data_IF_687208764542
#
_entry.id   IF_687208764542
#
_cell.length_a   1.000
_cell.length_b   1.000
_cell.length_c   1.000
_cell.angle_alpha   90.00
_cell.angle_beta   90.00
_cell.angle_gamma   90.00
#
_symmetry.space_group_name_H-M   'P 1'
#
loop_
_entity.id
_entity.type
_entity.pdbx_description
1 polymer ?
#
# COMPACT_ATOMS: atom_id res chain seq x y z
N UNK A 1 16.41 -8.55 -31.36
CA UNK A 1 15.65 -8.21 -32.40
C UNK A 1 16.15 -7.12 -33.35
N UNK A 2 16.70 -7.25 -34.16
CA UNK A 2 16.81 -6.03 -35.04
C UNK A 2 16.10 -5.57 -36.31
N UNK A 3 15.50 -4.16 -36.15
CA UNK A 3 14.73 -3.33 -36.64
C UNK A 3 15.05 -2.64 -37.99
N UNK A 4 15.17 -3.33 -38.67
CA UNK A 4 15.82 -2.57 -40.27
C UNK A 4 15.18 -1.00 -41.01
N UNK A 5 15.68 -0.48 -41.31
CA UNK A 5 15.21 0.95 -41.28
C UNK A 5 16.17 1.12 -42.28
N UNK A 6 16.57 0.80 -42.76
CA UNK A 6 17.30 1.02 -44.30
C UNK A 6 16.16 0.93 -45.25
N UNK A 7 15.36 0.25 -45.48
CA UNK A 7 14.23 0.64 -46.21
C UNK A 7 13.07 1.26 -46.60
N UNK A 8 13.06 2.51 -45.44
CA UNK A 8 12.17 3.44 -45.29
C UNK A 8 12.79 4.60 -45.50
N UNK A 9 11.65 5.40 -46.72
CA UNK A 9 11.56 6.74 -46.93
C UNK A 9 12.09 7.96 -45.93
N UNK A 10 12.53 8.92 -45.59
CA UNK A 10 12.70 9.83 -44.54
C UNK A 10 11.57 10.50 -43.86
N UNK A 11 9.99 10.02 -44.78
CA UNK A 11 8.52 10.62 -44.22
C UNK A 11 8.46 9.25 -43.22
N UNK A 12 8.24 8.24 -43.76
CA UNK A 12 8.60 6.78 -42.69
C UNK A 12 9.12 6.98 -41.25
N UNK A 13 10.44 7.16 -41.94
CA UNK A 13 11.57 7.55 -40.41
C UNK A 13 11.39 8.42 -40.00
N UNK A 14 10.49 9.12 -40.30
CA UNK A 14 9.49 10.19 -38.98
C UNK A 14 8.86 9.98 -38.32
N UNK A 15 7.54 9.47 -39.05
CA UNK A 15 6.42 8.35 -38.69
C UNK A 15 7.13 7.87 -38.10
N UNK A 16 7.86 6.96 -38.00
CA UNK A 16 7.98 5.89 -37.04
C UNK A 16 8.68 6.45 -35.60
N UNK A 17 10.04 7.50 -36.01
CA UNK A 17 10.37 7.94 -34.73
C UNK A 17 9.20 8.72 -34.06
N UNK A 18 8.35 9.24 -34.42
CA UNK A 18 6.87 9.90 -33.42
C UNK A 18 5.95 8.79 -32.89
N UNK A 19 6.27 7.08 -33.92
CA UNK A 19 5.13 6.85 -32.74
C UNK A 19 6.58 5.66 -31.91
N UNK A 20 7.89 5.42 -32.23
CA UNK A 20 8.88 5.04 -31.31
C UNK A 20 8.60 6.43 -29.77
N UNK A 21 8.44 7.52 -30.32
CA UNK A 21 8.44 8.08 -29.00
C UNK A 21 7.23 8.76 -28.48
N UNK A 22 5.91 8.71 -28.63
CA UNK A 22 4.83 8.14 -28.03
C UNK A 22 4.63 7.29 -27.17
N UNK A 23 4.93 6.38 -27.98
CA UNK A 23 5.05 4.71 -27.30
C UNK A 23 6.07 5.21 -25.80
N UNK A 24 7.45 5.11 -25.77
CA UNK A 24 8.27 5.51 -24.92
C UNK A 24 7.67 6.44 -24.00
N UNK A 25 6.53 7.70 -24.21
CA UNK A 25 6.25 8.17 -23.23
C UNK A 25 4.85 7.77 -22.48
N UNK A 26 4.53 6.83 -23.27
CA UNK A 26 3.14 5.91 -22.55
C UNK A 26 3.69 5.54 -21.54
N UNK A 27 5.57 4.77 -22.25
CA UNK A 27 5.72 3.56 -21.39
C UNK A 27 6.01 4.21 -19.72
N UNK A 28 6.69 5.28 -20.08
CA UNK A 28 6.91 6.19 -19.08
C UNK A 28 5.70 6.63 -17.41
N UNK A 29 4.97 6.62 -18.77
CA UNK A 29 3.64 7.23 -17.93
C UNK A 29 3.24 5.89 -17.18
N UNK A 30 3.46 4.68 -17.71
CA UNK A 30 2.77 3.31 -16.82
C UNK A 30 3.43 3.29 -15.83
N UNK A 31 4.56 3.25 -15.66
CA UNK A 31 5.91 3.65 -14.43
C UNK A 31 5.37 4.16 -13.29
N UNK A 32 5.13 5.79 -14.28
CA UNK A 32 4.92 6.25 -13.11
C UNK A 32 3.63 5.72 -12.47
N UNK A 33 2.59 5.36 -12.96
CA UNK A 33 1.45 4.74 -12.26
C UNK A 33 1.32 4.10 -11.63
N UNK A 34 2.00 3.03 -11.92
CA UNK A 34 2.73 1.76 -11.09
C UNK A 34 2.73 1.90 -9.59
N UNK A 35 4.09 3.33 -9.69
CA UNK A 35 4.80 3.80 -8.69
C UNK A 35 3.73 4.50 -8.28
N UNK A 36 3.02 5.38 -8.84
CA UNK A 36 1.42 6.36 -7.94
C UNK A 36 0.69 5.14 -7.18
N UNK A 37 0.34 3.57 -7.87
CA UNK A 37 -0.58 2.91 -6.91
C UNK A 37 0.18 2.56 -5.92
N UNK A 38 1.18 2.31 -5.25
CA UNK A 38 1.84 1.96 -4.42
C UNK A 38 1.50 3.23 -2.87
N UNK A 39 1.02 4.54 -3.12
CA UNK A 39 0.23 5.28 -2.20
C UNK A 39 -1.28 5.12 -2.58
N UNK A 40 -2.01 5.22 -1.73
CA UNK A 40 -3.55 5.75 -1.56
C UNK A 40 -3.60 7.25 -1.40
N UNK A 41 -4.22 8.03 -1.97
CA UNK A 41 -5.22 8.99 -1.27
C UNK A 41 -5.75 8.70 0.24
N UNK A 42 -4.46 9.81 1.22
CA UNK A 42 -4.80 9.85 2.79
C UNK A 42 -3.79 9.36 3.03
N UNK A 43 -2.93 8.45 2.19
CA UNK A 43 -1.82 7.97 3.05
C UNK A 43 -0.47 9.36 3.51
N UNK A 44 0.10 8.70 4.39
CA UNK A 44 1.29 9.73 4.75
C UNK A 44 2.16 9.53 4.69
N UNK A 45 2.89 10.53 3.70
CA UNK A 45 4.04 10.93 2.76
C UNK A 45 5.26 11.44 3.65
N UNK A 46 6.13 11.36 2.96
CA UNK A 46 7.50 12.27 3.45
C UNK A 46 8.45 12.25 2.22
N UNK A 47 9.08 13.32 1.96
CA UNK A 47 9.74 13.85 0.79
C UNK A 47 10.47 14.98 1.03
N UNK A 48 12.28 15.12 -0.24
CA UNK A 48 12.93 16.13 0.70
C UNK A 48 12.59 17.33 -0.40
N UNK A 49 12.87 18.35 -0.33
CA UNK A 49 12.27 19.67 -0.96
C UNK A 49 13.97 20.28 -0.98
N UNK A 50 14.07 20.70 -2.67
CA UNK A 50 15.51 21.05 -3.04
C UNK A 50 16.74 21.85 -1.68
N UNK A 51 16.01 22.32 -0.10
CA UNK A 51 16.80 22.92 0.77
C UNK A 51 16.97 22.04 1.55
N UNK A 52 16.74 20.47 1.41
CA UNK A 52 17.01 19.10 2.37
C UNK A 52 16.40 19.33 3.43
N UNK A 53 15.76 20.21 3.82
CA UNK A 53 14.23 19.94 4.27
C UNK A 53 13.53 18.68 4.10
N UNK A 54 13.09 17.60 5.04
CA UNK A 54 12.02 16.66 4.87
C UNK A 54 11.00 16.99 5.62
N UNK A 55 9.87 17.52 4.14
CA UNK A 55 8.75 17.74 4.76
C UNK A 55 7.55 16.39 4.56
N UNK A 56 6.69 16.38 6.11
CA UNK A 56 6.08 15.24 5.61
C UNK A 56 4.28 15.78 5.52
N UNK A 57 3.57 15.30 4.86
CA UNK A 57 1.96 15.72 4.86
C UNK A 57 1.41 14.21 4.18
N UNK A 58 -0.01 14.57 3.83
CA UNK A 58 -1.16 13.90 3.02
C UNK A 58 -0.97 13.91 1.89
N UNK A 59 -1.50 12.69 1.18
CA UNK A 59 -1.36 12.72 0.05
C UNK A 59 -2.98 12.82 -0.65
N UNK A 60 -3.29 13.75 -1.33
CA UNK A 60 -4.86 14.30 -1.41
C UNK A 60 -5.40 14.20 -2.83
N UNK A 61 -4.58 13.86 -4.60
CA UNK A 61 -4.63 14.12 -5.26
C UNK A 61 -3.72 13.41 -6.33
N UNK A 62 -4.19 12.57 -7.15
CA UNK A 62 -3.31 11.93 -8.06
C UNK A 62 -3.48 13.04 -9.13
N UNK A 63 -2.15 13.05 -10.00
CA UNK A 63 -2.24 13.69 -11.59
C UNK A 63 -1.64 12.80 -12.36
N UNK A 64 -0.93 13.53 -14.18
CA UNK A 64 -1.03 12.91 -14.71
C UNK A 64 0.27 12.34 -14.33
N UNK A 65 1.44 12.44 -13.97
CA UNK A 65 2.79 12.25 -13.46
C UNK A 65 3.39 12.47 -12.46
N UNK A 66 2.57 12.69 -11.63
CA UNK A 66 2.92 13.63 -10.14
C UNK A 66 1.88 13.15 -8.92
N UNK A 67 2.13 13.42 -7.81
CA UNK A 67 0.83 13.55 -6.56
C UNK A 67 0.75 14.56 -6.49
N UNK A 68 -0.64 15.07 -5.86
CA UNK A 68 -0.50 16.42 -4.89
C UNK A 68 -0.31 15.95 -3.32
N UNK A 69 0.58 16.47 -2.76
CA UNK A 69 0.61 16.30 -1.41
C UNK A 69 0.63 17.83 -0.07
N UNK A 70 -0.55 17.88 0.61
CA UNK A 70 -0.42 18.46 1.37
C UNK A 70 0.13 18.42 2.79
N UNK A 71 1.60 18.99 3.08
CA UNK A 71 2.19 19.48 4.19
C UNK A 71 1.62 19.95 5.83
N UNK A 72 1.67 19.14 6.82
CA UNK A 72 0.86 19.43 7.91
C UNK A 72 0.94 21.28 8.04
N UNK A 73 2.28 22.02 7.50
CA UNK A 73 1.89 23.63 7.40
C UNK A 73 0.93 24.04 5.93
N UNK A 74 0.27 22.90 5.74
CA UNK A 74 -0.86 23.76 4.63
C UNK A 74 -0.45 23.71 3.20
N UNK A 75 0.58 23.70 3.36
CA UNK A 75 1.53 23.90 1.71
C UNK A 75 1.15 22.47 1.10
N UNK A 76 0.90 23.21 -0.29
CA UNK A 76 0.76 22.31 -1.63
C UNK A 76 1.90 21.69 -2.62
N UNK A 77 2.39 20.73 -2.34
CA UNK A 77 3.71 20.29 -3.25
C UNK A 77 2.79 19.35 -4.59
N UNK A 78 3.79 19.66 -5.75
CA UNK A 78 3.45 18.46 -6.97
C UNK A 78 4.85 17.31 -6.80
N UNK A 79 4.89 16.58 -6.37
CA UNK A 79 5.77 15.55 -6.51
C UNK A 79 5.89 14.14 -7.19
N UNK A 80 6.82 13.64 -8.16
CA UNK A 80 7.18 12.66 -8.23
C UNK A 80 7.20 11.47 -7.61
N UNK A 81 6.10 10.44 -7.58
CA UNK A 81 6.05 9.33 -6.54
C UNK A 81 7.29 8.53 -5.90
N UNK A 82 8.02 8.78 -6.88
CA UNK A 82 9.31 8.06 -6.52
C UNK A 82 10.26 8.93 -5.46
N UNK A 83 10.18 10.04 -5.21
CA UNK A 83 10.65 10.80 -4.51
C UNK A 83 9.61 10.99 -3.02
N UNK A 84 8.54 10.35 -3.14
CA UNK A 84 7.84 9.84 -1.38
C UNK A 84 8.41 8.45 -0.53
N UNK A 85 8.55 8.76 0.25
CA UNK A 85 8.69 7.45 1.32
C UNK A 85 7.25 7.67 2.42
N UNK A 86 6.75 6.03 2.31
CA UNK A 86 5.14 5.90 3.67
C UNK A 86 6.33 6.66 4.74
N UNK A 87 5.22 7.26 5.75
CA UNK A 87 5.41 7.33 6.70
C UNK A 87 4.70 6.31 7.73
N UNK A 88 5.37 5.35 8.19
CA UNK A 88 4.90 4.35 8.96
C UNK A 88 4.26 5.48 10.28
N UNK A 89 2.98 5.03 10.32
CA UNK A 89 2.66 5.44 11.65
C UNK A 89 2.59 4.33 12.80
N UNK A 90 3.23 4.72 13.92
CA UNK A 90 3.56 3.90 14.24
C UNK A 90 2.48 3.31 15.39
N UNK A 91 1.21 3.35 14.65
CA UNK A 91 0.23 2.11 15.19
C UNK A 91 0.63 0.84 14.70
N UNK A 92 1.25 0.01 15.78
CA UNK A 92 1.70 -1.41 15.43
C UNK A 92 0.29 -2.09 15.48
N UNK A 93 -0.31 -2.12 14.88
CA UNK A 93 -1.51 -3.54 15.16
C UNK A 93 -0.48 -4.71 15.57
N UNK A 94 -0.50 -4.87 16.66
CA UNK A 94 -0.10 -5.79 17.37
C UNK A 94 -0.66 -7.00 16.87
N UNK A 95 -0.12 -8.08 16.37
CA UNK A 95 -0.60 -9.37 15.74
C UNK A 95 -1.47 -9.66 17.20
N UNK A 96 -2.85 -10.15 16.99
CA UNK A 96 -3.65 -10.35 18.07
C UNK A 96 -3.09 -11.74 18.09
N UNK A 97 -2.55 -11.96 19.51
CA UNK A 97 -2.36 -13.24 19.42
C UNK A 97 -3.05 -14.55 19.37
N UNK A 98 -1.92 -15.94 19.01
CA UNK A 98 -2.49 -16.90 18.27
C UNK A 98 -3.88 -17.87 19.63
N UNK A 99 -5.07 -17.23 18.70
CA UNK A 99 -6.24 -17.90 19.10
C UNK A 99 -6.06 -19.65 19.53
N UNK A 100 -6.28 -20.03 20.90
CA UNK A 100 -6.40 -21.20 21.11
C UNK A 100 -8.29 -21.37 20.85
N UNK A 101 -8.48 -22.47 20.07
CA UNK A 101 -10.05 -22.92 19.20
C UNK A 101 -9.75 -24.27 20.66
N UNK A 102 -10.56 -23.95 21.48
CA UNK A 102 -11.28 -25.59 22.17
C UNK A 102 -11.98 -24.89 23.09
N UNK A 103 -13.69 -24.95 22.49
CA UNK A 103 -14.65 -24.81 23.75
C UNK A 103 -15.65 -25.55 22.69
N UNK A 104 -15.81 -26.97 23.32
CA UNK A 104 -16.68 -28.10 23.58
C UNK A 104 -17.26 -27.98 24.53
N UNK A 105 -18.78 -27.41 24.11
CA UNK A 105 -19.40 -27.38 24.98
C UNK A 105 -20.57 -28.96 25.60
N UNK A 106 -20.61 -29.15 26.36
CA UNK A 106 -21.95 -30.34 27.22
C UNK A 106 -22.10 -31.38 26.74
N UNK A 107 -22.01 -32.77 27.54
CA UNK A 107 -23.01 -33.45 28.02
C UNK A 107 -22.70 -34.77 27.95
N UNK A 108 -22.86 -35.03 29.50
CA UNK A 108 -23.47 -36.06 29.97
C UNK A 108 -23.30 -35.83 31.76
N UNK A 109 -24.98 -36.71 32.11
CA UNK A 109 -25.28 -36.71 33.42
C UNK A 109 -24.40 -37.33 34.91
N UNK A 110 -24.40 -37.03 36.13
CA UNK A 110 -23.75 -37.79 37.10
C UNK A 110 -24.64 -38.88 37.27
N UNK A 111 -23.81 -40.03 37.64
CA UNK A 111 -24.05 -41.19 38.07
C UNK A 111 -23.67 -41.64 39.78
N UNK A 112 -24.90 -41.64 40.30
CA UNK A 112 -24.78 -42.08 41.55
C UNK A 112 -23.56 -42.78 42.25
N UNK A 113 -22.70 -42.30 43.18
CA UNK A 113 -21.85 -43.68 44.26
C UNK A 113 -22.20 -42.90 45.79
N UNK A 114 -23.06 -43.72 46.25
CA UNK A 114 -23.42 -43.66 47.75
C UNK A 114 -22.24 -44.05 48.79
N UNK A 115 -21.70 -43.55 49.69
CA UNK A 115 -21.46 -43.40 51.58
C UNK A 115 -21.30 -42.74 51.89
N UNK A 116 -21.20 -42.61 53.24
CA UNK A 116 -22.22 -42.93 54.55
C UNK A 116 -21.99 -41.99 55.58
N UNK A 117 -23.01 -42.21 56.49
CA UNK A 117 -23.01 -41.68 58.04
C UNK A 117 -22.70 -40.66 58.40
N UNK A 118 -23.80 -39.89 59.38
CA UNK A 118 -23.74 -40.05 60.23
C UNK A 118 -24.99 -39.46 60.69
N UNK A 119 -25.76 -40.11 61.40
CA UNK A 119 -27.75 -39.48 62.07
C UNK A 119 -27.37 -39.96 63.30
N UNK A 120 -27.17 -39.09 64.28
CA UNK A 120 -27.56 -39.62 65.72
C UNK A 120 -28.91 -38.81 66.21
N UNK A 121 -29.57 -39.16 67.61
CA UNK A 121 -30.58 -38.95 67.79
C UNK A 121 -32.09 -39.42 67.27
N UNK A 122 -33.02 -39.32 67.77
CA UNK A 122 -33.39 -40.27 68.67
C UNK A 122 -34.09 -41.83 67.88
#
# INVERSE_FOLDING_TARGET
MKINIDNLTEKELIELNHRIVERLKFLDSMRAHVEMMEFSIGDRVSFKTNGRERKEGLLIKYNKKTVTVITDQGEKWNISPNLLSRVESSSKRSKPSKVISLNERKSSAPEEAEHKDHLILD
#
